data_IF_854005729724
#
_entry.id   IF_854005729724
#
_cell.length_a   1.000
_cell.length_b   1.000
_cell.length_c   1.000
_cell.angle_alpha   90.00
_cell.angle_beta   90.00
_cell.angle_gamma   90.00
#
_symmetry.space_group_name_H-M   'P 1'
#
loop_
_entity.id
_entity.type
_entity.pdbx_description
1 polymer ?
#
# COMPACT_ATOMS: atom_id res chain seq x y z
N UNK A 1 -15.39 23.19 15.34
CA UNK A 1 -15.97 22.50 14.33
C UNK A 1 -16.45 22.64 13.20
N UNK A 2 -17.69 23.12 13.16
CA UNK A 2 -18.40 23.27 11.86
C UNK A 2 -17.90 23.52 10.51
N UNK A 3 -17.08 24.62 10.24
CA UNK A 3 -16.50 24.70 9.43
C UNK A 3 -15.48 23.96 8.87
N UNK A 4 -14.69 23.17 9.01
CA UNK A 4 -13.65 22.11 9.41
C UNK A 4 -14.27 20.73 8.82
N UNK A 5 -15.75 20.90 9.33
CA UNK A 5 -16.69 19.23 9.06
C UNK A 5 -17.12 19.59 7.38
N UNK A 6 -17.47 20.91 7.18
CA UNK A 6 -18.23 21.38 5.68
C UNK A 6 -17.17 21.07 4.81
N UNK A 7 -16.26 20.94 4.43
CA UNK A 7 -15.28 21.01 3.71
C UNK A 7 -14.44 19.71 3.35
N UNK A 8 -13.80 19.49 1.97
CA UNK A 8 -12.58 18.18 1.91
C UNK A 8 -11.77 18.34 2.67
N UNK A 9 -10.90 17.67 3.73
CA UNK A 9 -9.98 18.09 3.90
C UNK A 9 -8.93 17.47 3.28
N UNK A 10 -7.41 18.33 3.66
CA UNK A 10 -6.05 17.66 2.80
C UNK A 10 -5.27 17.59 4.14
N UNK A 11 -4.59 17.30 4.16
CA UNK A 11 -3.56 16.83 5.00
C UNK A 11 -2.42 17.21 5.06
N UNK A 12 -1.44 17.43 5.68
CA UNK A 12 0.43 17.79 5.20
C UNK A 12 0.54 17.97 6.74
N UNK A 13 1.53 16.80 6.82
CA UNK A 13 2.67 16.65 7.80
C UNK A 13 4.01 17.08 7.68
N UNK A 14 4.50 17.82 8.52
CA UNK A 14 6.19 17.95 8.66
C UNK A 14 6.93 17.26 8.83
N UNK A 15 8.05 16.82 8.71
CA UNK A 15 8.61 16.12 9.53
C UNK A 15 10.16 16.40 9.94
N UNK A 16 10.75 16.93 11.28
CA UNK A 16 11.91 17.19 11.29
C UNK A 16 13.07 16.00 11.22
N UNK A 17 13.96 16.22 10.36
CA UNK A 17 15.01 15.23 10.07
C UNK A 17 15.94 14.86 11.35
N UNK A 18 16.07 16.12 11.92
CA UNK A 18 17.10 15.86 13.12
C UNK A 18 17.35 17.30 14.24
N UNK A 19 18.18 17.19 15.30
CA UNK A 19 18.03 18.29 16.28
C UNK A 19 19.25 19.15 16.04
N UNK A 20 20.07 19.11 15.41
CA UNK A 20 21.33 19.54 14.95
C UNK A 20 21.23 20.39 13.62
N UNK A 21 20.01 20.54 12.85
CA UNK A 21 19.56 21.73 12.01
C UNK A 21 20.83 20.96 10.82
N UNK A 22 21.53 20.10 10.85
CA UNK A 22 22.78 19.21 9.47
C UNK A 22 21.24 18.85 8.44
N UNK A 23 21.75 19.31 7.19
CA UNK A 23 21.10 19.06 5.77
C UNK A 23 21.29 17.62 5.68
N UNK A 24 20.28 16.68 5.25
CA UNK A 24 21.08 15.53 4.50
C UNK A 24 21.31 14.21 5.76
N UNK A 25 20.93 14.64 6.80
CA UNK A 25 21.17 13.43 8.27
C UNK A 25 19.64 13.62 8.69
N UNK A 26 19.93 12.11 9.18
CA UNK A 26 18.25 11.65 9.47
C UNK A 26 18.58 10.91 10.86
N UNK A 27 17.72 11.07 12.08
CA UNK A 27 17.69 10.39 13.26
C UNK A 27 16.33 9.63 13.12
N UNK A 28 16.62 7.99 12.99
CA UNK A 28 15.37 7.38 13.56
C UNK A 28 14.38 7.14 14.66
N UNK A 29 15.25 7.89 15.38
CA UNK A 29 14.18 7.75 16.39
C UNK A 29 13.62 9.03 16.63
N UNK A 30 13.89 10.23 16.29
CA UNK A 30 13.02 11.43 16.21
C UNK A 30 11.81 11.13 15.45
N UNK A 31 12.17 10.98 13.73
CA UNK A 31 11.32 10.53 13.06
C UNK A 31 10.32 9.61 12.96
N UNK A 32 10.43 8.62 13.71
CA UNK A 32 9.80 7.50 14.04
C UNK A 32 8.46 7.92 15.30
N UNK A 33 9.30 8.51 16.37
CA UNK A 33 8.41 9.29 17.54
C UNK A 33 7.23 9.72 16.59
N UNK A 34 7.57 11.10 15.41
CA UNK A 34 6.79 12.26 15.31
C UNK A 34 6.10 11.15 13.72
N UNK A 35 6.19 10.27 13.66
CA UNK A 35 5.48 9.26 12.91
C UNK A 35 4.14 8.70 13.77
N UNK A 36 4.47 8.28 15.16
CA UNK A 36 3.56 7.52 16.00
C UNK A 36 2.95 8.83 16.44
N UNK A 37 3.43 10.04 16.55
CA UNK A 37 2.65 11.28 17.39
C UNK A 37 1.33 11.98 16.50
N UNK A 38 2.54 12.21 14.96
CA UNK A 38 1.69 12.46 13.67
C UNK A 38 0.56 11.73 13.32
N UNK A 39 0.35 10.87 13.74
CA UNK A 39 -0.38 9.24 13.56
C UNK A 39 -0.55 9.21 12.11
N UNK A 40 0.55 9.08 12.06
CA UNK A 40 1.10 8.49 10.23
C UNK A 40 0.73 7.04 10.35
N UNK A 41 1.65 6.19 11.17
CA UNK A 41 1.61 4.89 11.30
C UNK A 41 0.19 4.52 11.73
N UNK A 42 -0.85 5.22 12.49
CA UNK A 42 -1.78 4.55 12.47
C UNK A 42 -3.04 4.30 11.23
N UNK A 43 -2.36 6.03 10.35
CA UNK A 43 -3.42 5.95 8.97
C UNK A 43 -2.98 4.89 8.12
N UNK A 44 -1.69 4.41 8.26
CA UNK A 44 -0.89 2.87 7.69
C UNK A 44 -2.02 1.55 8.16
N UNK A 45 -2.14 1.96 9.40
CA UNK A 45 -2.14 0.11 9.98
C UNK A 45 -4.36 0.37 9.81
N UNK A 46 -4.74 1.45 9.74
CA UNK A 46 -6.05 1.58 9.21
C UNK A 46 -6.41 1.33 7.52
N UNK A 47 -5.66 1.78 6.86
CA UNK A 47 -5.09 1.94 5.37
C UNK A 47 -5.01 0.36 5.28
N UNK A 48 -4.36 -0.66 6.03
CA UNK A 48 -4.02 -1.97 5.68
C UNK A 48 -4.92 -2.94 6.18
N UNK A 49 -5.89 -2.55 6.77
CA UNK A 49 -7.27 -3.28 7.40
C UNK A 49 -7.99 -3.32 5.81
N UNK A 50 -7.81 -2.62 5.03
CA UNK A 50 -8.76 -2.36 3.84
C UNK A 50 -7.66 -2.95 2.86
N UNK A 51 -7.79 -2.78 1.63
CA UNK A 51 -6.90 -3.04 0.05
C UNK A 51 -6.57 -1.39 0.06
N UNK A 52 -4.81 -1.74 0.34
CA UNK A 52 -3.75 -0.44 0.46
C UNK A 52 -3.50 -0.36 -0.79
N UNK A 53 -3.22 -1.00 -1.98
CA UNK A 53 -2.76 -1.69 -2.83
C UNK A 53 -3.63 -1.00 -3.88
N UNK A 54 -3.81 -0.08 -5.09
CA UNK A 54 -4.76 0.23 -6.10
C UNK A 54 -4.02 0.38 -6.90
N UNK A 55 -4.47 -0.78 -8.28
CA UNK A 55 -3.23 -0.39 -8.67
C UNK A 55 -4.96 -0.43 -10.28
N UNK A 56 -4.41 0.55 -11.48
CA UNK A 56 -5.14 0.58 -13.11
C UNK A 56 -5.52 -0.31 -13.30
N UNK A 57 -6.41 -0.84 -13.80
CA UNK A 57 -6.51 -2.16 -15.02
C UNK A 57 -5.58 -2.47 -16.13
N UNK A 58 -5.20 -1.37 -16.47
CA UNK A 58 -4.57 -1.08 -17.76
C UNK A 58 -2.78 -1.22 -17.26
N UNK A 59 -2.19 -0.94 -15.95
CA UNK A 59 -1.00 -1.04 -15.68
C UNK A 59 -0.82 -2.38 -14.99
N UNK A 60 -2.25 -3.09 -14.51
CA UNK A 60 -2.15 -4.38 -14.35
C UNK A 60 -2.33 -5.58 -15.09
N UNK A 61 -2.81 -5.16 -16.02
CA UNK A 61 -2.62 -6.08 -17.09
C UNK A 61 -1.37 -6.03 -17.35
N UNK A 62 -0.66 -4.83 -18.32
CA UNK A 62 0.53 -4.73 -18.12
C UNK A 62 2.11 -5.36 -17.57
N UNK A 63 1.36 -5.37 -16.29
CA UNK A 63 2.70 -5.61 -15.50
C UNK A 63 2.78 -6.90 -14.99
N UNK A 64 1.62 -7.82 -14.77
CA UNK A 64 1.05 -9.20 -14.75
C UNK A 64 1.07 -9.52 -15.60
N UNK A 65 0.76 -9.44 -17.01
CA UNK A 65 0.55 -10.43 -18.15
C UNK A 65 1.92 -11.49 -17.95
N UNK A 66 3.32 -11.27 -17.86
CA UNK A 66 4.27 -12.62 -17.49
C UNK A 66 3.68 -13.92 -16.64
N UNK A 67 2.93 -13.36 -15.74
CA UNK A 67 2.42 -14.94 -15.12
C UNK A 67 1.23 -15.88 -15.71
N UNK A 68 0.75 -15.08 -16.76
CA UNK A 68 -0.15 -15.95 -17.65
C UNK A 68 -0.43 -15.56 -19.21
N UNK A 69 0.87 -15.82 -19.77
CA UNK A 69 0.64 -14.93 -21.05
C UNK A 69 -0.76 -16.22 -22.32
N UNK A 70 -0.94 -17.07 -21.67
CA UNK A 70 -2.10 -17.20 -22.30
C UNK A 70 -3.23 -17.32 -21.84
N UNK A 71 -3.53 -16.69 -20.39
CA UNK A 71 -4.75 -15.23 -20.19
C UNK A 71 -4.77 -14.47 -20.81
N UNK A 72 -4.05 -13.65 -21.66
CA UNK A 72 -4.10 -12.55 -22.51
C UNK A 72 -3.61 -12.98 -23.82
N UNK A 73 -4.46 -13.13 -24.55
CA UNK A 73 -4.31 -13.70 -26.41
C UNK A 73 -3.48 -11.99 -26.63
N UNK A 74 -2.36 -11.96 -27.19
CA UNK A 74 -2.08 -10.75 -27.91
C UNK A 74 -2.57 -10.43 -29.28
N UNK A 75 -2.87 -9.07 -29.88
CA UNK A 75 -3.88 -8.56 -30.95
C UNK A 75 -5.15 -8.89 -30.64
N UNK A 76 -5.68 -9.41 -29.31
CA UNK A 76 -7.80 -9.49 -28.86
C UNK A 76 -7.33 -8.23 -28.04
N UNK A 77 -8.60 -7.38 -28.63
CA UNK A 77 -8.96 -6.55 -27.69
C UNK A 77 -9.72 -6.67 -26.72
N UNK A 78 -9.58 -7.35 -25.40
CA UNK A 78 -9.85 -7.74 -24.10
C UNK A 78 -9.77 -6.39 -23.47
N UNK A 79 -11.24 -6.10 -22.86
CA UNK A 79 -11.02 -5.23 -21.86
C UNK A 79 -10.24 -5.52 -20.75
N UNK A 80 -9.83 -4.29 -20.18
CA UNK A 80 -8.31 -4.30 -19.22
C UNK A 80 -8.85 -4.82 -17.73
N UNK A 81 -10.37 -4.81 -17.48
CA UNK A 81 -11.11 -5.38 -16.33
C UNK A 81 -11.51 -6.94 -16.31
N UNK A 82 -11.58 -7.15 -17.49
CA UNK A 82 -12.17 -8.45 -17.74
C UNK A 82 -10.34 -9.54 -17.99
N UNK A 83 -9.42 -8.94 -18.56
CA UNK A 83 -8.28 -9.10 -18.71
C UNK A 83 -7.61 -9.58 -16.98
N UNK A 84 -8.02 -8.47 -16.20
CA UNK A 84 -7.10 -8.81 -14.94
C UNK A 84 -8.45 -9.50 -14.06
N UNK A 85 -9.41 -10.32 -14.29
CA UNK A 85 -10.26 -10.70 -13.78
C UNK A 85 -10.08 -12.19 -14.45
N UNK A 86 -9.53 -12.51 -15.52
CA UNK A 86 -9.23 -13.97 -16.12
C UNK A 86 -7.86 -14.03 -15.21
N UNK A 87 -6.70 -13.28 -15.54
CA UNK A 87 -5.52 -13.49 -14.81
C UNK A 87 -5.61 -13.96 -13.70
N UNK A 88 -5.90 -13.09 -12.67
CA UNK A 88 -6.37 -13.35 -11.43
C UNK A 88 -7.07 -14.53 -11.05
N UNK A 89 -8.53 -14.72 -11.85
CA UNK A 89 -8.86 -16.84 -11.52
C UNK A 89 -8.22 -17.42 -12.35
N UNK A 90 -6.76 -17.05 -13.09
CA UNK A 90 -5.88 -18.15 -13.49
C UNK A 90 -4.50 -18.49 -12.48
N UNK A 91 -4.82 -17.87 -11.16
CA UNK A 91 -3.39 -18.13 -10.94
C UNK A 91 -4.07 -18.43 -9.30
N UNK A 92 -3.25 -19.36 -8.27
CA UNK A 92 -4.00 -19.78 -6.95
C UNK A 92 -3.59 -18.95 -6.16
N UNK A 93 -4.06 -17.71 -6.20
CA UNK A 93 -4.59 -16.61 -5.41
C UNK A 93 -5.64 -16.51 -4.72
N UNK A 94 -5.49 -16.68 -3.29
CA UNK A 94 -7.27 -16.30 -2.50
C UNK A 94 -7.99 -15.11 -3.10
N UNK A 95 -9.65 -15.29 -3.96
CA UNK A 95 -9.99 -14.23 -3.80
C UNK A 95 -10.13 -13.62 -2.90
N UNK A 96 -10.01 -13.78 -1.72
CA UNK A 96 -10.72 -12.76 -0.61
C UNK A 96 -9.46 -11.32 -0.71
N UNK A 97 -8.39 -11.99 -1.03
CA UNK A 97 -7.15 -10.78 -1.14
C UNK A 97 -7.38 -9.91 -2.27
N UNK A 98 -8.27 -9.99 -2.48
CA UNK A 98 -8.49 -8.99 -4.63
C UNK A 98 -9.69 -8.52 -4.45
N UNK A 99 -10.23 -7.54 -4.34
CA UNK A 99 -10.94 -6.51 -4.81
C UNK A 99 -11.05 -6.08 -6.15
N UNK A 100 -12.15 -6.13 -6.98
CA UNK A 100 -12.50 -5.52 -8.34
C UNK A 100 -13.62 -4.45 -8.27
N UNK A 101 -12.60 -3.14 -8.20
CA UNK A 101 -13.35 -2.02 -8.27
C UNK A 101 -13.68 -1.71 -9.56
N UNK A 102 -14.35 -0.35 -9.53
CA UNK A 102 -14.74 0.21 -11.23
C UNK A 102 -13.70 0.86 -12.18
N UNK A 103 -12.62 0.71 -11.80
CA UNK A 103 -11.50 1.42 -12.27
C UNK A 103 -9.73 1.14 -11.86
N UNK A 104 -10.24 -0.22 -11.06
CA UNK A 104 -9.12 -0.59 -10.43
C UNK A 104 -9.08 -1.48 -9.45
N UNK A 105 -8.03 -2.36 -9.96
CA UNK A 105 -7.95 -4.15 -9.38
C UNK A 105 -7.36 -3.37 -7.55
N UNK A 106 -7.93 -3.55 -6.89
CA UNK A 106 -7.30 -3.77 -5.22
C UNK A 106 -6.99 -5.22 -3.95
N UNK A 107 -5.80 -4.39 -3.79
CA UNK A 107 -5.19 -6.02 -3.38
C UNK A 107 -4.87 -6.15 -1.97
N UNK A 108 -5.03 -6.96 -0.93
CA UNK A 108 -4.25 -7.17 0.09
C UNK A 108 -3.13 -7.19 0.54
N UNK A 109 -2.24 -6.52 0.94
CA UNK A 109 -0.87 -7.05 0.77
C UNK A 109 -0.58 -7.52 2.20
N UNK A 110 -0.60 -8.99 2.38
CA UNK A 110 0.03 -9.51 3.41
C UNK A 110 0.89 -9.13 3.33
N UNK A 111 1.92 -8.16 4.25
CA UNK A 111 2.80 -7.92 4.62
C UNK A 111 3.31 -9.31 5.54
N UNK A 112 4.17 -10.24 5.25
CA UNK A 112 4.67 -11.00 6.39
C UNK A 112 4.62 -10.51 7.86
N UNK A 113 3.96 -10.69 8.28
CA UNK A 113 4.70 -10.23 10.13
C UNK A 113 6.37 -10.77 10.19
N UNK A 114 7.07 -9.75 10.14
CA UNK A 114 8.03 -9.40 10.48
C UNK A 114 7.80 -9.75 11.62
N UNK A 115 8.18 -10.82 12.56
CA UNK A 115 8.57 -11.12 14.19
C UNK A 115 9.05 -9.89 14.74
N UNK A 116 8.41 -9.76 15.52
CA UNK A 116 9.23 -8.37 16.56
C UNK A 116 10.51 -9.01 16.43
N UNK A 117 11.51 -8.43 16.07
CA UNK A 117 13.17 -8.70 15.93
C UNK A 117 13.22 -8.81 17.44
N UNK A 118 13.71 -9.44 18.29
CA UNK A 118 13.76 -9.67 19.90
C UNK A 118 14.17 -8.64 20.32
N UNK A 119 13.37 -7.97 21.47
CA UNK A 119 14.41 -7.21 22.42
C UNK A 119 15.58 -8.14 23.06
N UNK A 120 16.56 -7.45 22.70
CA UNK A 120 18.10 -8.27 23.09
C UNK A 120 17.85 -7.73 24.83
N UNK A 121 17.46 -8.35 25.16
CA UNK A 121 18.52 -9.10 26.24
C UNK A 121 19.87 -8.42 26.91
N UNK A 122 20.32 -7.52 26.87
CA UNK A 122 21.43 -7.06 27.91
C UNK A 122 21.36 -7.36 29.32
N UNK A 123 21.29 -8.35 29.58
CA UNK A 123 21.82 -8.66 31.21
C UNK A 123 23.26 -8.57 31.29
N UNK A 124 23.65 -8.33 32.00
CA UNK A 124 24.66 -7.82 33.39
C UNK A 124 25.13 -6.06 32.67
#
# INVERSE_FOLDING_TARGET
MTNLRSTHPHFVRCLIPNETKTPGIMDHHLVMHQLRCNGVLEGIRICRKGFPSRILYADFKQRYKILNASAIPEGQFIDSKNASEKLLSSIDVDHSQCRFGHSKVMLICRGEQVPPSGEGQRDT
#
